data_IF_145161472213
#
_entry.id   IF_145161472213
#
_cell.length_a   1.000
_cell.length_b   1.000
_cell.length_c   1.000
_cell.angle_alpha   90.00
_cell.angle_beta   90.00
_cell.angle_gamma   90.00
#
_symmetry.space_group_name_H-M   'P 1'
#
loop_
_entity.id
_entity.type
_entity.pdbx_description
1 polymer ?
#
# COMPACT_ATOMS: atom_id res chain seq x y z
N UNK A 1 -8.15 10.55 1.71
CA UNK A 1 -7.49 9.11 2.63
C UNK A 1 -7.72 7.78 2.10
N UNK A 2 -8.99 7.65 1.54
CA UNK A 2 -9.19 6.38 0.67
C UNK A 2 -8.10 5.98 -0.85
N UNK A 3 -7.68 6.79 -1.60
CA UNK A 3 -7.11 6.97 -2.38
C UNK A 3 -5.83 6.92 -2.05
N UNK A 4 -5.35 7.74 -1.10
CA UNK A 4 -3.97 7.42 -0.53
C UNK A 4 -3.61 6.08 0.45
N UNK A 5 -4.86 5.66 0.89
CA UNK A 5 -3.99 4.12 1.85
C UNK A 5 -3.92 2.81 0.87
N UNK A 6 -2.41 2.68 1.32
CA UNK A 6 -2.44 1.76 -0.44
C UNK A 6 -2.50 0.02 0.38
N UNK A 7 -2.18 -0.69 -0.27
CA UNK A 7 -2.43 -1.97 -0.08
C UNK A 7 -1.00 -2.45 0.25
N UNK A 8 -1.25 -3.64 0.98
CA UNK A 8 0.17 -4.02 1.13
C UNK A 8 0.61 -5.45 0.21
N UNK A 9 0.50 -5.02 -1.04
CA UNK A 9 0.49 -5.89 -2.25
C UNK A 9 1.70 -6.96 -2.56
N UNK A 10 2.92 -6.00 -2.17
CA UNK A 10 4.28 -6.58 -1.83
C UNK A 10 4.61 -7.80 -1.01
N UNK A 11 4.05 -7.76 0.66
CA UNK A 11 4.43 -8.68 1.17
C UNK A 11 3.07 -9.74 1.02
N UNK A 12 1.89 -9.91 0.77
CA UNK A 12 1.00 -10.49 0.81
C UNK A 12 0.66 -10.97 -0.39
N UNK A 13 0.78 -9.71 -1.16
CA UNK A 13 0.91 -10.49 -2.58
C UNK A 13 1.17 -11.79 -3.23
N UNK A 14 2.76 -11.25 -3.23
CA UNK A 14 3.64 -12.55 -3.33
C UNK A 14 3.28 -13.92 -2.31
N UNK A 15 3.27 -13.79 -1.26
CA UNK A 15 3.19 -15.06 -0.26
C UNK A 15 1.44 -16.07 -0.97
N UNK A 16 0.48 -15.03 -1.09
CA UNK A 16 -0.84 -15.79 -1.62
C UNK A 16 -1.19 -15.93 -3.06
N UNK A 17 0.09 -15.55 -3.92
CA UNK A 17 -0.14 -16.13 -5.48
C UNK A 17 1.05 -17.65 -5.18
N UNK A 18 2.06 -17.61 -4.14
CA UNK A 18 3.12 -18.70 -4.19
C UNK A 18 2.65 -18.88 -3.66
N UNK A 19 1.67 -19.64 -3.28
CA UNK A 19 0.32 -19.94 -1.78
C UNK A 19 -0.14 -21.48 -2.84
N UNK A 20 -0.93 -20.13 -3.63
CA UNK A 20 -2.03 -21.06 -4.70
C UNK A 20 -1.13 -21.51 -6.05
N UNK A 21 -0.58 -21.03 -6.43
CA UNK A 21 0.19 -21.36 -8.32
C UNK A 21 1.47 -22.04 -7.99
N UNK A 22 2.02 -21.76 -6.62
CA UNK A 22 3.15 -22.44 -6.36
C UNK A 22 4.67 -21.82 -6.74
N UNK A 23 4.23 -20.60 -7.76
CA UNK A 23 5.28 -19.72 -8.09
C UNK A 23 4.80 -18.18 -7.79
N UNK A 24 5.47 -17.26 -8.17
CA UNK A 24 5.78 -16.07 -8.07
C UNK A 24 4.20 -15.08 -8.70
N UNK A 25 4.43 -15.61 -10.16
CA UNK A 25 3.63 -15.50 -10.97
C UNK A 25 3.60 -14.13 -11.81
N UNK A 26 2.50 -12.71 -11.89
CA UNK A 26 2.37 -12.13 -12.10
C UNK A 26 2.90 -10.75 -10.82
N UNK A 27 2.67 -11.61 -9.80
CA UNK A 27 2.79 -10.31 -8.26
C UNK A 27 4.59 -9.69 -8.75
N UNK A 28 5.50 -10.15 -8.68
CA UNK A 28 7.02 -9.12 -9.26
C UNK A 28 6.63 -7.89 -9.94
N UNK A 29 6.11 -8.38 -11.06
CA UNK A 29 5.93 -7.31 -12.08
C UNK A 29 4.91 -6.06 -12.00
N UNK A 30 3.43 -6.46 -11.47
CA UNK A 30 2.82 -5.68 -10.97
C UNK A 30 3.26 -5.09 -9.90
N UNK A 31 3.88 -5.58 -8.72
CA UNK A 31 4.77 -4.82 -7.57
C UNK A 31 5.49 -3.79 -8.69
N UNK A 32 6.57 -4.31 -9.07
CA UNK A 32 7.40 -3.35 -9.88
C UNK A 32 6.38 -1.92 -10.38
N UNK A 33 5.52 -1.88 -11.34
CA UNK A 33 4.72 -0.85 -11.57
C UNK A 33 3.80 -0.32 -10.77
N UNK A 34 3.35 -0.47 -9.94
CA UNK A 34 2.54 0.11 -9.16
C UNK A 34 2.90 0.54 -7.99
N UNK A 35 4.32 0.17 -7.04
CA UNK A 35 4.73 1.00 -6.01
C UNK A 35 5.04 2.27 -6.36
N UNK A 36 6.33 2.09 -7.12
CA UNK A 36 6.51 3.34 -7.23
C UNK A 36 5.74 4.19 -7.58
N UNK A 37 4.42 4.47 -8.59
CA UNK A 37 3.24 5.21 -8.98
C UNK A 37 2.32 5.72 -7.66
N UNK A 38 2.14 4.43 -6.88
CA UNK A 38 1.59 4.55 -5.77
C UNK A 38 2.42 5.61 -4.35
N UNK A 39 3.61 5.24 -4.54
CA UNK A 39 4.58 6.27 -3.77
C UNK A 39 4.41 7.67 -3.82
N UNK A 40 4.70 8.11 -5.63
CA UNK A 40 4.44 9.23 -6.11
C UNK A 40 3.28 9.90 -5.85
N UNK A 41 2.17 9.24 -5.80
CA UNK A 41 0.88 9.65 -6.02
C UNK A 41 0.72 9.96 -4.14
N UNK A 42 1.05 9.34 -3.32
CA UNK A 42 0.66 9.77 -2.25
C UNK A 42 1.66 10.94 -1.05
N UNK A 43 2.67 10.71 -1.96
CA UNK A 43 3.48 12.21 -1.74
C UNK A 43 2.98 13.08 -2.02
N UNK A 44 2.42 13.32 -3.05
CA UNK A 44 2.14 14.42 -3.75
C UNK A 44 0.62 14.84 -3.32
N UNK A 45 -0.50 13.68 -2.96
CA UNK A 45 -1.62 14.27 -2.50
C UNK A 45 -1.36 14.49 -0.94
N UNK A 46 -0.39 13.98 -0.17
CA UNK A 46 -0.50 14.50 1.04
C UNK A 46 0.15 15.89 1.26
N UNK A 47 1.45 16.31 0.59
CA UNK A 47 1.97 17.36 0.74
C UNK A 47 1.06 18.61 -0.32
N UNK A 48 -0.31 18.15 -1.01
CA UNK A 48 -1.06 19.15 -0.99
C UNK A 48 -1.91 19.50 -0.67
N UNK A 49 -2.77 18.10 0.54
CA UNK A 49 -3.88 18.95 1.28
C UNK A 49 -2.81 18.56 2.87
N UNK A 50 -1.37 19.17 2.84
CA UNK A 50 -1.02 19.41 3.82
C UNK A 50 -1.78 20.26 5.28
N UNK A 51 -1.84 20.28 6.07
CA UNK A 51 -2.61 21.36 6.95
C UNK A 51 -1.98 22.77 7.77
N UNK A 52 -2.83 23.44 7.20
CA UNK A 52 -2.09 24.80 7.30
C UNK A 52 -1.80 25.12 6.07
N UNK A 53 -1.83 25.11 4.60
CA UNK A 53 -1.73 25.23 3.45
C UNK A 53 -3.19 25.46 2.79
N UNK A 54 -3.81 27.21 2.91
CA UNK A 54 -5.11 26.91 1.78
C UNK A 54 -4.59 27.72 0.42
N UNK A 55 -4.79 27.07 -0.62
CA UNK A 55 -4.62 27.17 -1.69
C UNK A 55 -3.05 26.47 -2.57
N UNK A 56 -3.51 26.09 -4.29
CA UNK A 56 -2.35 25.84 -4.94
C UNK A 56 -1.70 26.94 -5.28
N UNK A 57 -0.94 27.82 -4.35
CA UNK A 57 -0.26 28.93 -4.50
C UNK A 57 1.61 28.14 -5.50
N UNK A 58 1.97 28.80 -6.45
CA UNK A 58 3.13 28.48 -7.38
C UNK A 58 4.59 28.44 -6.03
N UNK A 59 4.39 29.16 -5.11
CA UNK A 59 5.21 28.46 -3.85
C UNK A 59 5.01 27.28 -3.07
N UNK A 60 3.78 26.91 -2.91
CA UNK A 60 3.42 25.89 -2.58
C UNK A 60 3.72 24.60 -3.66
N UNK A 61 3.21 24.76 -4.84
CA UNK A 61 3.95 23.42 -5.56
C UNK A 61 5.38 23.52 -5.42
N UNK A 62 6.40 24.65 -5.21
CA UNK A 62 7.34 24.42 -5.68
C UNK A 62 8.31 23.98 -4.44
N UNK A 63 7.77 24.49 -3.19
CA UNK A 63 7.87 23.54 -1.71
C UNK A 63 8.02 22.04 -1.94
N UNK A 64 6.46 21.55 -2.94
CA UNK A 64 5.68 20.26 -2.31
C UNK A 64 6.56 19.69 -3.55
N UNK A 65 7.16 20.12 -4.65
CA UNK A 65 8.09 19.37 -5.47
C UNK A 65 9.64 19.21 -5.25
N UNK A 66 10.09 20.47 -4.38
CA UNK A 66 11.20 19.88 -3.33
C UNK A 66 11.53 18.82 -2.45
N UNK A 67 10.00 18.68 -1.68
CA UNK A 67 9.70 17.64 -0.83
C UNK A 67 9.37 16.56 -1.51
N UNK A 68 9.05 16.48 -2.38
CA UNK A 68 8.97 14.50 -3.13
C UNK A 68 10.52 14.35 -3.85
N UNK A 69 11.60 15.39 -4.02
CA UNK A 69 12.36 15.10 -4.14
C UNK A 69 13.62 14.84 -3.66
N UNK A 70 13.14 15.21 -2.21
CA UNK A 70 13.88 15.21 -1.10
C UNK A 70 13.37 13.85 0.01
N UNK A 71 12.33 13.24 -0.72
CA UNK A 71 11.98 12.51 0.50
C UNK A 71 12.46 10.95 0.13
N UNK A 72 12.61 10.47 1.39
CA UNK A 72 13.78 9.44 1.79
C UNK A 72 13.06 8.00 0.66
N UNK A 73 12.19 8.09 0.94
CA UNK A 73 11.16 6.63 0.32
C UNK A 73 11.88 6.83 -0.73
N UNK A 74 11.35 7.50 -1.74
CA UNK A 74 11.17 8.11 -3.36
C UNK A 74 13.03 7.97 -3.81
N UNK A 75 13.77 8.47 -2.88
CA UNK A 75 15.28 8.64 -3.46
C UNK A 75 15.87 7.23 -3.13
N UNK A 76 14.72 6.54 -2.22
CA UNK A 76 15.45 4.72 -2.00
C UNK A 76 14.07 3.93 -3.07
N UNK A 77 13.23 4.19 -3.46
CA UNK A 77 12.89 3.97 -4.76
C UNK A 77 13.63 3.78 -5.94
N UNK A 78 13.64 5.26 -6.14
CA UNK A 78 14.47 5.38 -7.34
C UNK A 78 15.87 5.18 -7.35
N UNK A 79 16.65 4.58 -6.17
CA UNK A 79 18.05 4.09 -6.52
C UNK A 79 17.59 2.60 -6.09
N UNK A 80 16.76 1.87 -6.14
CA UNK A 80 16.87 0.63 -6.47
C UNK A 80 16.41 0.48 -7.46
N UNK A 81 15.54 0.98 -8.37
CA UNK A 81 15.14 0.96 -9.79
C UNK A 81 16.49 0.88 -10.63
N UNK A 82 17.33 2.10 -10.38
CA UNK A 82 18.57 2.50 -10.81
C UNK A 82 19.36 1.49 -11.03
N UNK A 83 19.32 0.91 -9.78
CA UNK A 83 20.68 -0.44 -9.29
C UNK A 83 20.27 -1.93 -10.52
N UNK A 84 18.68 -1.91 -10.04
CA UNK A 84 18.13 -2.90 -11.11
C UNK A 84 18.57 -3.03 -12.52
N UNK A 85 17.85 -1.68 -13.25
CA UNK A 85 18.26 -1.19 -14.57
C UNK A 85 19.81 -1.81 -14.87
N UNK A 86 20.70 -1.15 -13.83
CA UNK A 86 22.16 -1.66 -14.31
C UNK A 86 22.70 -2.67 -14.35
N UNK A 87 21.29 -3.81 -14.15
CA UNK A 87 21.88 -5.38 -13.55
C UNK A 87 23.15 -5.50 -12.43
N UNK A 88 23.68 -4.54 -11.58
CA UNK A 88 24.43 -4.57 -11.35
C UNK A 88 24.06 -5.81 -10.02
N UNK A 89 25.42 -7.19 -10.09
CA UNK A 89 24.77 -8.36 -9.49
C UNK A 89 25.90 -7.31 -7.90
N UNK A 90 24.29 -7.60 -6.74
CA UNK A 90 25.15 -7.16 -5.14
C UNK A 90 25.50 -8.32 -4.41
N UNK A 91 26.64 -7.93 -4.05
CA UNK A 91 27.17 -9.04 -3.05
C UNK A 91 26.43 -9.73 -1.86
N UNK A 92 26.37 -10.59 -1.32
CA UNK A 92 25.73 -11.45 -0.59
C UNK A 92 25.67 -10.69 0.59
N UNK A 93 26.79 -10.22 1.06
CA UNK A 93 26.62 -9.37 2.73
C UNK A 93 25.86 -8.17 2.68
N UNK A 94 25.66 -7.19 1.50
CA UNK A 94 25.41 -6.00 1.50
C UNK A 94 23.38 -6.43 1.09
N UNK A 95 23.75 -7.57 0.63
CA UNK A 95 21.94 -8.04 0.23
C UNK A 95 21.21 -8.20 1.04
N UNK A 96 22.52 -9.16 2.33
CA UNK A 96 21.78 -9.71 3.33
C UNK A 96 21.24 -8.73 4.71
N UNK A 97 21.84 -8.09 4.91
CA UNK A 97 22.20 -6.40 5.66
C UNK A 97 20.92 -5.98 5.33
N UNK A 98 20.66 -5.24 4.30
CA UNK A 98 19.68 -4.71 3.43
C UNK A 98 17.96 -5.23 3.35
N UNK A 99 17.93 -6.61 3.44
CA UNK A 99 17.45 -7.38 3.68
C UNK A 99 16.48 -7.26 5.05
N UNK A 100 17.50 -7.69 5.83
CA UNK A 100 17.37 -7.86 7.44
C UNK A 100 16.64 -6.35 7.80
N UNK A 101 17.63 -5.12 7.38
CA UNK A 101 17.19 -3.97 7.67
C UNK A 101 15.59 -3.55 7.18
N UNK A 102 15.16 -4.30 5.97
CA UNK A 102 14.10 -4.14 5.45
C UNK A 102 12.99 -5.17 6.21
N UNK A 103 13.42 -6.22 6.40
CA UNK A 103 12.37 -7.08 7.42
C UNK A 103 11.92 -6.53 8.56
N UNK A 104 12.27 -5.84 9.60
CA UNK A 104 12.43 -4.73 10.60
C UNK A 104 11.40 -3.85 10.53
N UNK A 105 11.53 -2.96 9.45
CA UNK A 105 10.75 -1.58 9.31
C UNK A 105 9.02 -1.95 9.49
N UNK A 106 8.62 -3.26 8.87
CA UNK A 106 7.75 -3.06 9.12
C UNK A 106 6.53 -3.68 10.99
N UNK A 107 7.69 -4.54 11.43
CA UNK A 107 7.47 -4.43 12.54
C UNK A 107 7.36 -2.66 13.23
N UNK A 108 8.45 -2.59 13.65
CA UNK A 108 8.89 -1.19 14.09
C UNK A 108 7.88 -0.04 13.75
N UNK A 109 7.42 -0.52 12.62
CA UNK A 109 6.12 0.53 12.41
C UNK A 109 4.75 0.47 12.99
N UNK A 110 4.67 -1.14 12.91
CA UNK A 110 3.60 -1.39 14.00
C UNK A 110 3.76 -0.74 15.25
N UNK A 111 4.41 -0.92 15.58
CA UNK A 111 4.70 -1.09 17.32
C UNK A 111 4.63 0.38 17.73
N UNK A 112 5.49 1.47 16.92
CA UNK A 112 5.81 2.93 16.86
C UNK A 112 3.67 3.52 16.21
N UNK A 113 2.91 2.62 15.43
CA UNK A 113 1.70 3.32 15.40
C UNK A 113 0.64 2.16 16.77
N UNK A 114 0.93 1.36 17.09
CA UNK A 114 0.05 1.12 18.19
C UNK A 114 0.86 2.10 19.53
N UNK A 115 2.19 2.18 19.46
CA UNK A 115 2.49 2.74 20.99
C UNK A 115 1.78 4.72 20.46
N UNK A 116 1.53 5.52 19.35
CA UNK A 116 1.35 6.45 19.37
C UNK A 116 -0.79 6.53 18.77
N UNK A 117 -1.10 4.95 18.87
CA UNK A 117 -2.45 5.01 18.70
C UNK A 117 -3.34 5.51 20.15
N UNK A 118 -4.50 7.04 19.74
CA UNK A 118 -5.16 7.16 20.80
C UNK A 118 -6.51 6.43 20.69
N UNK A 119 -7.24 5.59 21.40
CA UNK A 119 -8.23 4.65 21.20
C UNK A 119 -9.14 5.81 21.24
N UNK A 120 -9.20 7.16 22.34
CA UNK A 120 -10.58 7.62 22.17
C UNK A 120 -10.59 8.58 21.04
N UNK A 121 -9.65 9.20 20.63
CA UNK A 121 -9.60 9.93 19.20
C UNK A 121 -9.88 8.94 17.91
N UNK A 122 -9.61 7.29 17.90
CA UNK A 122 -10.11 6.28 16.94
C UNK A 122 -11.35 6.04 16.91
N UNK A 123 -11.91 5.94 18.10
CA UNK A 123 -13.53 6.24 18.10
C UNK A 123 -14.05 7.30 17.75
N UNK A 124 -13.76 8.44 17.99
CA UNK A 124 -14.22 9.91 17.57
C UNK A 124 -14.33 9.64 15.90
N UNK A 125 -13.80 9.12 15.30
CA UNK A 125 -13.20 9.11 13.66
C UNK A 125 -13.64 7.56 13.16
N UNK A 126 -14.23 6.22 14.01
CA UNK A 126 -14.60 4.92 13.79
C UNK A 126 -15.58 5.31 12.36
N UNK A 127 -16.38 6.11 12.17
CA UNK A 127 -17.54 5.99 10.96
C UNK A 127 -16.79 6.02 10.13
N UNK A 128 -15.90 7.25 9.68
CA UNK A 128 -14.98 7.48 8.61
C UNK A 128 -13.98 6.71 8.40
N UNK A 129 -13.39 5.83 9.16
CA UNK A 129 -12.32 4.93 8.97
C UNK A 129 -13.09 3.89 8.63
N UNK A 130 -14.67 3.38 9.35
CA UNK A 130 -15.36 1.77 9.06
C UNK A 130 -15.60 1.98 7.64
N UNK A 131 -16.09 3.14 6.87
CA UNK A 131 -16.50 3.77 5.54
C UNK A 131 -14.82 3.40 4.47
N UNK A 132 -14.33 4.42 4.61
CA UNK A 132 -12.49 3.99 4.30
C UNK A 132 -12.58 2.68 4.33
N UNK A 133 -12.26 1.71 5.14
CA UNK A 133 -11.98 -0.05 5.57
C UNK A 133 -13.10 -0.49 4.33
N UNK A 134 -14.41 0.02 4.20
CA UNK A 134 -15.53 -1.21 3.61
C UNK A 134 -15.14 -0.55 2.03
N UNK A 135 -15.20 0.41 1.58
CA UNK A 135 -14.58 0.94 0.54
C UNK A 135 -13.37 0.17 -0.15
N UNK A 136 -12.61 0.44 0.26
CA UNK A 136 -11.60 -0.37 0.15
C UNK A 136 -11.26 -1.72 -0.23
N UNK A 137 -12.34 -2.39 1.07
CA UNK A 137 -11.67 -4.39 1.01
C UNK A 137 -12.92 -4.91 0.24
N UNK A 138 -14.02 -3.99 0.00
CA UNK A 138 -15.20 -5.03 -0.77
C UNK A 138 -15.65 -3.47 -1.84
N UNK A 139 -15.21 -2.17 -1.69
CA UNK A 139 -16.09 -1.53 -2.52
C UNK A 139 -14.84 -1.64 -4.20
N UNK A 140 -13.71 -1.49 -3.79
CA UNK A 140 -13.04 -1.16 -5.02
C UNK A 140 -12.87 -2.58 -5.59
N UNK A 141 -12.80 -3.55 -4.96
CA UNK A 141 -13.23 -5.43 -5.36
C UNK A 141 -13.93 -5.73 -5.98
N UNK A 142 -15.47 -5.01 -5.35
CA UNK A 142 -16.94 -5.11 -6.25
C UNK A 142 -17.14 -4.81 -7.65
N UNK A 143 -15.98 -2.91 -8.16
CA UNK A 143 -16.03 -2.46 -9.14
C UNK A 143 -15.39 -3.24 -9.52
N UNK A 144 -13.80 -3.33 -9.43
CA UNK A 144 -12.96 -3.50 -10.77
C UNK A 144 -12.44 -4.39 -10.89
N UNK A 145 -13.20 -5.91 -10.13
CA UNK A 145 -12.60 -7.18 -10.54
C UNK A 145 -13.84 -7.71 -11.37
N UNK A 146 -14.83 -7.37 -11.65
CA UNK A 146 -15.60 -7.39 -12.70
C UNK A 146 -15.34 -7.38 -14.34
N UNK A 147 -15.03 -5.69 -13.87
CA UNK A 147 -14.17 -4.90 -14.85
C UNK A 147 -13.06 -5.79 -15.92
N UNK A 148 -11.67 -6.17 -14.63
CA UNK A 148 -10.91 -7.29 -14.95
C UNK A 148 -10.98 -8.41 -15.60
N UNK A 149 -12.37 -8.84 -15.32
CA UNK A 149 -12.49 -10.50 -15.91
C UNK A 149 -13.15 -10.17 -17.32
N UNK A 150 -13.96 -9.01 -17.46
CA UNK A 150 -14.19 -8.65 -18.91
C UNK A 150 -13.06 -8.00 -19.69
N UNK A 151 -11.85 -7.57 -19.87
CA UNK A 151 -10.83 -7.53 -19.84
C UNK A 151 -9.83 -8.46 -20.30
N UNK A 152 -10.16 -9.99 -19.87
CA UNK A 152 -9.99 -10.69 -19.73
C UNK A 152 -9.19 -11.24 -19.35
N UNK A 153 -8.91 -10.49 -17.77
CA UNK A 153 -7.88 -11.25 -17.01
C UNK A 153 -8.15 -12.25 -15.92
N UNK A 154 -7.20 -13.88 -15.96
CA UNK A 154 -7.74 -15.00 -15.64
C UNK A 154 -6.55 -15.51 -14.47
N UNK A 155 -6.95 -16.30 -14.08
CA UNK A 155 -5.77 -17.13 -12.93
C UNK A 155 -5.11 -16.39 -12.25
N UNK A 156 -4.07 -16.04 -11.89
CA UNK A 156 -2.77 -14.87 -10.92
C UNK A 156 -2.98 -14.10 -11.57
N UNK A 157 -3.14 -13.41 -13.03
CA UNK A 157 -3.56 -12.18 -12.67
C UNK A 157 -4.33 -11.46 -11.83
N UNK A 158 -5.73 -11.98 -12.04
CA UNK A 158 -6.62 -12.14 -11.64
C UNK A 158 -6.79 -11.70 -9.51
N UNK A 159 -5.73 -12.75 -9.44
CA UNK A 159 -5.70 -12.72 -8.10
C UNK A 159 -4.62 -12.05 -8.05
N UNK A 160 -3.85 -11.68 -8.55
CA UNK A 160 -2.58 -10.36 -8.11
C UNK A 160 -3.84 -8.82 -8.31
N UNK A 161 -4.59 -9.11 -8.94
CA UNK A 161 -5.37 -7.65 -9.48
C UNK A 161 -6.22 -7.43 -7.97
N UNK A 162 -7.16 -8.39 -7.54
CA UNK A 162 -8.04 -9.01 -6.19
C UNK A 162 -6.86 -8.02 -4.65
N UNK A 163 -5.74 -8.85 -4.71
CA UNK A 163 -4.59 -8.90 -3.68
C UNK A 163 -4.72 -7.40 -3.92
N UNK A 164 -4.03 -6.72 -4.93
CA UNK A 164 -3.73 -4.93 -5.32
C UNK A 164 -4.52 -4.35 -4.78
N UNK A 165 -6.04 -4.32 -4.91
CA UNK A 165 -7.31 -3.77 -4.17
C UNK A 165 -7.56 -3.80 -3.01
N UNK A 166 -7.87 -5.53 -2.52
CA UNK A 166 -8.49 -5.82 -1.40
C UNK A 166 -7.50 -6.27 -0.50
N UNK A 167 -6.09 -5.81 -0.06
CA UNK A 167 -5.48 -6.53 0.94
C UNK A 167 -5.37 -5.08 2.10
N UNK A 168 -4.92 -5.37 2.71
CA UNK A 168 -4.69 -4.54 4.26
C UNK A 168 -3.66 -3.53 3.80
N UNK A 169 -4.29 -2.07 4.18
CA UNK A 169 -3.58 -1.01 4.02
C UNK A 169 -2.03 -1.32 4.57
N UNK A 170 -1.33 -0.96 4.17
CA UNK A 170 0.31 -0.89 4.64
C UNK A 170 0.67 0.53 6.05
N UNK A 171 1.46 -0.33 6.70
CA UNK A 171 2.08 0.42 8.02
C UNK A 171 2.86 2.02 6.99
N UNK A 172 3.34 1.82 6.55
CA UNK A 172 3.78 3.08 5.63
C UNK A 172 3.04 4.17 4.86
N UNK A 173 1.75 4.23 4.67
CA UNK A 173 0.65 5.18 4.74
C UNK A 173 0.35 5.97 5.91
N UNK A 174 0.81 5.23 7.33
CA UNK A 174 0.61 5.80 8.18
C UNK A 174 2.13 6.41 9.03
N UNK A 175 3.33 5.62 8.34
CA UNK A 175 4.75 6.86 8.88
C UNK A 175 4.83 8.07 8.29
N UNK A 176 4.13 7.79 6.52
CA UNK A 176 4.05 8.97 5.39
C UNK A 176 4.01 9.62 5.79
N UNK A 177 1.83 9.78 6.72
CA UNK A 177 1.26 11.00 6.94
C UNK A 177 2.01 11.52 8.24
N UNK A 178 2.84 11.09 9.03
CA UNK A 178 3.31 11.24 10.07
C UNK A 178 4.59 12.62 10.32
N UNK A 179 5.52 12.01 8.58
CA UNK A 179 6.45 12.37 8.53
C UNK A 179 5.80 13.80 8.28
N UNK A 180 4.95 14.31 7.56
CA UNK A 180 4.11 15.31 6.54
C UNK A 180 3.50 15.84 7.20
N UNK A 181 3.46 15.99 8.90
CA UNK A 181 3.21 16.63 9.69
C UNK A 181 0.94 16.53 9.88
N UNK A 182 0.92 14.93 9.24
CA UNK A 182 -0.96 14.99 9.89
C UNK A 182 -0.72 13.98 11.11
N UNK A 183 -2.15 13.82 11.77
CA UNK A 183 -2.47 13.01 13.34
C UNK A 183 -1.77 11.73 12.83
N UNK A 184 -2.05 11.30 11.82
CA UNK A 184 -2.42 9.81 10.96
C UNK A 184 -3.41 9.06 12.15
N UNK A 185 -4.02 9.38 13.03
CA UNK A 185 -5.28 9.07 13.89
C UNK A 185 -6.00 7.96 12.40
N UNK A 186 -6.54 8.36 11.93
CA UNK A 186 -7.53 8.13 10.64
C UNK A 186 -6.71 7.16 9.80
N UNK A 187 -5.61 6.92 9.64
CA UNK A 187 -4.74 6.56 9.00
C UNK A 187 -4.29 4.89 9.74
N UNK A 188 -4.08 5.32 11.25
CA UNK A 188 -3.57 4.10 12.07
C UNK A 188 -5.01 2.68 12.17
N UNK A 189 -6.17 4.25 12.44
CA UNK A 189 -7.48 3.18 12.20
C UNK A 189 -7.81 2.45 11.22
N UNK A 190 -7.69 2.94 9.64
CA UNK A 190 -8.18 2.25 8.41
C UNK A 190 -6.92 1.23 8.51
N UNK A 191 -5.37 1.15 8.99
CA UNK A 191 -4.67 -0.07 9.26
C UNK A 191 -5.10 -1.19 9.68
N UNK A 192 -4.95 -0.95 11.03
CA UNK A 192 -6.34 -1.78 11.74
C UNK A 192 -7.30 -2.32 11.29
N UNK A 193 -8.20 -1.87 11.12
CA UNK A 193 -9.51 -1.92 10.72
C UNK A 193 -9.18 -3.07 9.03
N UNK A 194 -8.54 -2.49 8.37
CA UNK A 194 -8.32 -3.32 6.80
C UNK A 194 -7.29 -4.78 7.42
N UNK A 195 -6.39 -4.83 8.17
CA UNK A 195 -5.57 -5.78 8.67
C UNK A 195 -6.26 -6.93 9.16
N UNK A 196 -7.52 -6.59 10.56
CA UNK A 196 -8.64 -7.00 11.09
C UNK A 196 -9.28 -7.99 10.12
N UNK A 197 -10.12 -7.17 9.24
CA UNK A 197 -11.11 -7.38 8.09
C UNK A 197 -10.23 -8.63 6.88
N UNK A 198 -9.46 -7.71 6.11
CA UNK A 198 -8.68 -8.42 5.08
C UNK A 198 -8.70 -9.79 4.74
N UNK A 199 -8.28 -10.63 6.22
CA UNK A 199 -8.31 -11.69 6.03
C UNK A 199 -9.49 -12.42 5.96
N UNK A 200 -10.80 -12.16 5.89
CA UNK A 200 -12.27 -12.40 5.73
C UNK A 200 -12.37 -11.97 4.26
N UNK A 201 -12.44 -11.22 4.16
CA UNK A 201 -12.39 -9.95 2.96
C UNK A 201 -12.03 -10.63 1.58
N UNK A 202 -10.57 -10.98 1.63
CA UNK A 202 -9.76 -11.32 0.69
C UNK A 202 -10.25 -13.17 0.53
N UNK A 203 -10.65 -14.09 1.71
CA UNK A 203 -11.12 -15.18 1.30
C UNK A 203 -12.04 -14.93 0.80
N UNK A 204 -13.21 -14.47 1.29
CA UNK A 204 -14.34 -14.52 0.46
C UNK A 204 -14.02 -13.90 -1.09
N UNK A 205 -13.38 -13.44 -1.42
CA UNK A 205 -13.44 -12.66 -2.65
C UNK A 205 -12.78 -13.96 -3.62
N UNK A 206 -11.53 -14.38 -3.15
CA UNK A 206 -10.82 -15.45 -3.37
C UNK A 206 -12.25 -17.18 -3.66
N UNK A 207 -13.21 -17.40 -3.27
CA UNK A 207 -14.28 -18.28 -2.82
C UNK A 207 -14.98 -17.56 -4.10
N UNK A 208 -15.50 -16.74 -3.93
CA UNK A 208 -16.43 -16.36 -5.50
C UNK A 208 -15.30 -16.35 -6.43
N UNK A 209 -14.66 -15.99 -6.71
CA UNK A 209 -13.37 -16.06 -7.91
C UNK A 209 -13.08 -17.37 -8.58
N UNK A 210 -13.59 -18.84 -7.32
CA UNK A 210 -13.02 -19.95 -7.11
C UNK A 210 -14.23 -20.42 -7.88
N UNK A 211 -15.80 -20.20 -7.35
CA UNK A 211 -16.68 -20.60 -7.55
C UNK A 211 -16.92 -20.31 -9.15
N UNK A 212 -16.94 -19.33 -9.58
CA UNK A 212 -17.34 -19.08 -11.22
C UNK A 212 -15.88 -19.75 -11.91
N UNK A 213 -15.01 -20.12 -11.64
CA UNK A 213 -14.19 -20.89 -12.48
C UNK A 213 -12.99 -20.00 -12.89
N UNK A 214 -13.12 -19.01 -12.64
CA UNK A 214 -12.23 -17.72 -12.47
C UNK A 214 -10.79 -17.71 -12.53
N UNK A 215 -10.37 -18.50 -11.50
CA UNK A 215 -8.71 -18.87 -10.70
C UNK A 215 -8.78 -20.78 -10.22
#
# INVERSE_FOLDING_TARGET
MCIRDRSSAALLGIAFIQNIYGNAGMAPLMIIGSVPLYNMMAVVILSVFKPGQSGLDRTVVKKTLKGIVTNPILIGIVAGLVWSALKIPMPAIPKKVISSIGNVATPMGLMAMGATFDIKKAFGKIKPSAIAAFMKLIGLCAIFLPIAVKLGFRTDKLVAILIMLGSATTVSSFVMAKNIGHEGTLSSSVVMLTTMFSAFTVTGWLYILRHFMLI
#
